data_IF_957132107272
#
_entry.id   IF_957132107272
#
_cell.length_a   1.000
_cell.length_b   1.000
_cell.length_c   1.000
_cell.angle_alpha   90.00
_cell.angle_beta   90.00
_cell.angle_gamma   90.00
#
_symmetry.space_group_name_H-M   'P 1'
#
loop_
_entity.id
_entity.type
_entity.pdbx_description
1 polymer ?
#
# COMPACT_ATOMS: atom_id res chain seq x y z
N UNK A 1 -2.56 -15.74 3.78
CA UNK A 1 -1.69 -14.33 3.83
C UNK A 1 -2.08 -13.60 2.45
N UNK A 2 -1.36 -13.87 1.74
CA UNK A 2 -1.45 -13.65 -0.16
C UNK A 2 -2.43 -13.29 0.00
N UNK A 3 -3.47 -14.36 0.05
CA UNK A 3 -4.88 -13.88 -0.64
C UNK A 3 -5.56 -12.89 0.50
N UNK A 4 -5.40 -12.72 1.35
CA UNK A 4 -5.94 -11.85 2.00
C UNK A 4 -5.07 -10.28 2.02
N UNK A 5 -3.94 -10.21 1.54
CA UNK A 5 -3.65 -8.67 0.85
C UNK A 5 -4.08 -8.34 -0.16
N UNK A 6 -4.66 -9.74 -1.60
CA UNK A 6 -5.30 -9.63 -2.82
C UNK A 6 -6.81 -9.24 -2.17
N UNK A 7 -7.29 -9.60 -1.23
CA UNK A 7 -8.94 -9.39 -1.21
C UNK A 7 -8.76 -7.86 -0.58
N UNK A 8 -7.86 -7.77 0.22
CA UNK A 8 -7.34 -6.35 0.80
C UNK A 8 -7.64 -4.79 -0.13
N UNK A 9 -6.63 -5.87 -0.71
CA UNK A 9 -6.51 -4.61 -1.76
C UNK A 9 -7.92 -4.06 -2.67
N UNK A 10 -8.08 -5.23 -3.15
CA UNK A 10 -10.08 -5.00 -3.91
C UNK A 10 -10.60 -3.95 -3.31
N UNK A 11 -11.01 -4.26 -2.35
CA UNK A 11 -11.36 -3.38 -1.10
C UNK A 11 -11.30 -2.18 -1.19
N UNK A 12 -9.87 -1.97 -1.14
CA UNK A 12 -9.45 -0.78 -1.01
C UNK A 12 -9.83 0.16 -2.56
N UNK A 13 -9.47 -0.15 -3.58
CA UNK A 13 -9.75 -0.16 -4.48
C UNK A 13 -11.23 0.36 -5.18
N UNK A 14 -12.08 -0.95 -4.39
CA UNK A 14 -13.30 -0.96 -4.75
C UNK A 14 -13.82 0.88 -3.65
N UNK A 15 -13.46 0.72 -3.06
CA UNK A 15 -13.78 1.69 -2.62
C UNK A 15 -13.21 3.27 -2.66
N UNK A 16 -12.09 3.50 -2.92
CA UNK A 16 -11.66 4.50 -3.60
C UNK A 16 -12.32 4.96 -4.98
N UNK A 17 -12.55 3.89 -5.95
CA UNK A 17 -13.69 3.91 -6.80
C UNK A 17 -14.92 4.66 -6.61
N UNK A 18 -15.46 4.40 -5.31
CA UNK A 18 -16.52 4.56 -4.97
C UNK A 18 -17.29 5.92 -4.26
N UNK A 19 -15.82 6.56 -3.03
CA UNK A 19 -15.72 7.41 -2.40
C UNK A 19 -14.71 8.72 -1.88
N UNK A 20 -13.84 8.11 -3.24
CA UNK A 20 -12.55 8.67 -3.25
C UNK A 20 -11.51 8.39 -2.68
N UNK A 21 -10.26 8.31 -3.03
CA UNK A 21 -8.83 8.05 -2.47
C UNK A 21 -8.61 8.49 -0.70
N UNK A 22 -8.84 9.92 -0.65
CA UNK A 22 -8.80 10.73 0.29
C UNK A 22 -9.47 10.27 1.50
N UNK A 23 -11.04 9.63 1.32
CA UNK A 23 -12.06 9.21 2.06
C UNK A 23 -11.48 8.80 3.27
N UNK A 24 -11.80 8.54 4.22
CA UNK A 24 -11.86 8.29 5.46
C UNK A 24 -11.24 6.31 5.91
N UNK A 25 -12.23 6.03 4.86
CA UNK A 25 -12.35 4.60 4.85
C UNK A 25 -11.62 3.79 3.74
N UNK A 26 -10.89 4.29 2.96
CA UNK A 26 -10.25 3.99 1.75
C UNK A 26 -8.87 4.17 2.17
N UNK A 27 -8.48 5.45 3.42
CA UNK A 27 -7.65 5.65 4.17
C UNK A 27 -7.29 4.49 4.82
N UNK A 28 -7.82 4.14 5.73
CA UNK A 28 -8.22 2.63 6.42
C UNK A 28 -7.98 1.49 6.09
N UNK A 29 -8.85 1.30 5.00
CA UNK A 29 -8.03 0.13 3.70
C UNK A 29 -6.90 -0.09 3.30
N UNK A 30 -6.12 1.11 3.30
CA UNK A 30 -4.65 1.35 2.46
C UNK A 30 -3.75 0.94 3.96
N UNK A 31 -4.29 1.84 4.82
CA UNK A 31 -3.18 0.81 6.34
C UNK A 31 -3.40 -0.40 6.66
N UNK A 32 -4.42 -1.04 6.66
CA UNK A 32 -4.72 -2.11 7.27
C UNK A 32 -4.24 -3.30 6.07
N UNK A 33 -4.04 -2.67 4.77
CA UNK A 33 -3.46 -3.25 3.30
C UNK A 33 -1.79 -3.91 3.85
N UNK A 34 -1.09 -1.85 4.35
CA UNK A 34 0.19 -1.91 4.86
C UNK A 34 0.62 -3.20 6.08
N UNK A 35 -0.28 -3.42 7.07
CA UNK A 35 -0.17 -3.88 7.56
C UNK A 35 0.09 -5.74 7.73
N UNK A 36 -0.72 -6.10 6.94
CA UNK A 36 -0.87 -7.34 5.78
C UNK A 36 0.27 -7.72 5.03
N UNK A 37 0.94 -6.64 4.10
CA UNK A 37 1.82 -6.71 3.72
C UNK A 37 3.23 -6.63 4.47
N UNK A 38 3.26 -5.90 6.02
CA UNK A 38 5.00 -5.59 6.65
C UNK A 38 4.45 -7.39 7.11
N UNK A 39 3.29 -8.06 7.58
CA UNK A 39 3.52 -9.31 8.36
C UNK A 39 3.75 -10.29 6.93
N UNK A 40 3.39 -10.16 6.00
CA UNK A 40 3.66 -11.11 4.93
C UNK A 40 5.34 -10.98 4.77
N UNK A 41 5.95 -9.31 4.73
CA UNK A 41 7.50 -9.83 4.65
C UNK A 41 8.31 -10.31 5.85
N UNK A 42 7.46 -9.99 7.02
CA UNK A 42 8.48 -10.67 8.63
C UNK A 42 7.97 -12.39 8.42
N UNK A 43 7.29 -12.96 7.79
CA UNK A 43 6.99 -13.79 7.54
C UNK A 43 7.95 -14.92 6.76
N UNK A 44 8.15 -13.56 4.96
CA UNK A 44 8.44 -14.38 4.22
C UNK A 44 9.84 -14.31 4.39
N UNK A 45 10.72 -12.96 4.62
CA UNK A 45 12.29 -12.77 5.59
C UNK A 45 12.41 -13.65 6.44
N UNK A 46 11.96 -14.48 6.66
CA UNK A 46 12.95 -15.63 7.40
C UNK A 46 12.81 -16.92 6.78
N UNK A 47 12.81 -16.72 4.83
CA UNK A 47 13.56 -17.42 3.98
C UNK A 47 14.33 -16.19 3.50
N UNK A 48 16.03 -16.61 2.86
CA UNK A 48 16.74 -15.99 2.60
C UNK A 48 16.62 -15.57 1.20
N UNK A 49 16.21 -14.29 0.84
CA UNK A 49 15.84 -13.74 -0.08
C UNK A 49 16.04 -12.20 0.00
N UNK A 50 16.82 -11.39 -1.01
CA UNK A 50 16.96 -10.11 -0.96
C UNK A 50 15.83 -8.84 -1.02
N UNK A 51 16.05 -8.22 0.01
CA UNK A 51 14.94 -7.02 0.50
C UNK A 51 15.00 -5.16 -1.15
N UNK A 52 15.62 -5.19 -1.97
CA UNK A 52 16.30 -4.22 -2.22
C UNK A 52 15.00 -3.42 -2.86
N UNK A 53 14.45 -4.31 -3.53
CA UNK A 53 13.59 -3.84 -5.10
C UNK A 53 11.86 -3.08 -4.17
N UNK A 54 11.42 -3.29 -3.39
CA UNK A 54 10.45 -2.24 -3.28
C UNK A 54 10.47 -1.25 -2.38
N UNK A 55 11.57 -0.88 -1.93
CA UNK A 55 11.79 0.71 -0.72
C UNK A 55 12.28 1.68 -2.80
N UNK A 56 12.53 0.77 -3.58
CA UNK A 56 12.36 1.84 -4.67
C UNK A 56 11.38 2.07 -5.49
N UNK A 57 10.55 1.87 -5.52
CA UNK A 57 9.15 2.25 -5.92
C UNK A 57 8.06 3.11 -4.82
N UNK A 58 8.57 3.06 -3.98
CA UNK A 58 7.91 4.15 -3.01
C UNK A 58 8.12 5.49 -2.96
N UNK A 59 9.49 5.39 -2.96
CA UNK A 59 10.62 6.90 -3.41
C UNK A 59 10.12 7.50 -4.86
N UNK A 60 9.56 6.61 -5.58
CA UNK A 60 9.12 7.34 -7.14
C UNK A 60 7.64 8.30 -6.76
N UNK A 61 6.99 7.39 -5.76
CA UNK A 61 5.64 7.90 -5.80
C UNK A 61 5.51 9.45 -4.93
N UNK A 62 6.52 9.85 -4.47
CA UNK A 62 6.35 11.13 -3.68
C UNK A 62 6.74 12.70 -4.40
N UNK A 63 7.44 12.04 -5.68
CA UNK A 63 7.71 13.20 -6.73
C UNK A 63 6.79 14.18 -7.58
N UNK A 64 5.09 14.02 -7.43
CA UNK A 64 4.92 14.90 -7.91
C UNK A 64 3.73 16.11 -6.57
N UNK A 65 4.28 17.12 -6.04
CA UNK A 65 4.49 17.60 -5.39
C UNK A 65 3.81 19.04 -6.76
N UNK A 66 2.72 19.93 -6.56
CA UNK A 66 2.51 20.33 -7.33
C UNK A 66 2.73 21.78 -6.95
N UNK A 67 4.16 22.50 -7.62
CA UNK A 67 4.18 23.73 -7.43
C UNK A 67 3.02 24.79 -7.57
N UNK A 68 2.30 24.81 -6.91
CA UNK A 68 1.06 25.77 -6.88
C UNK A 68 1.38 26.15 -5.50
N UNK A 69 2.71 27.46 -4.87
CA UNK A 69 2.49 28.28 -4.20
C UNK A 69 2.33 29.28 -5.08
N UNK A 70 1.43 30.46 -5.28
CA UNK A 70 1.12 31.41 -5.53
C UNK A 70 2.25 32.74 -5.06
#
# INVERSE_FOLDING_TARGET
MLEAIKMKRELMITCANKKGFTSEETIKYSQELDVLINEYHKVSSQSPEPKEEIRFAFNQMVMIWPKVFV
#
